data_IF_265147937400
#
_entry.id   IF_265147937400
#
_cell.length_a   1.000
_cell.length_b   1.000
_cell.length_c   1.000
_cell.angle_alpha   90.00
_cell.angle_beta   90.00
_cell.angle_gamma   90.00
#
_symmetry.space_group_name_H-M   'P 1'
#
loop_
_entity.id
_entity.type
_entity.pdbx_description
1 polymer ?
#
# COMPACT_ATOMS: atom_id res chain seq x y z
N UNK A 1 7.07 24.73 10.13
CA UNK A 1 7.48 24.19 8.70
C UNK A 1 7.42 24.16 7.69
N UNK A 2 7.32 25.39 6.73
CA UNK A 2 6.56 25.38 5.35
C UNK A 2 6.16 24.57 4.58
N UNK A 3 5.44 24.46 3.57
CA UNK A 3 5.48 23.63 2.76
C UNK A 3 6.43 22.64 1.65
N UNK A 4 7.24 23.93 1.28
CA UNK A 4 7.92 23.79 0.32
C UNK A 4 9.24 22.99 1.33
N UNK A 5 10.09 23.11 2.74
CA UNK A 5 10.99 22.99 3.34
C UNK A 5 9.95 21.50 3.56
N UNK A 6 8.65 21.35 3.59
CA UNK A 6 8.43 19.83 4.30
C UNK A 6 8.10 18.82 2.71
N UNK A 7 8.19 19.79 1.40
CA UNK A 7 8.61 18.57 0.58
C UNK A 7 9.89 18.37 0.14
N UNK A 8 10.34 18.92 0.48
CA UNK A 8 12.05 18.92 -0.04
C UNK A 8 12.77 17.37 0.64
N UNK A 9 11.78 17.82 2.38
CA UNK A 9 12.91 17.00 3.31
C UNK A 9 12.09 15.42 3.14
N UNK A 10 10.48 15.44 2.73
CA UNK A 10 10.43 14.60 2.51
C UNK A 10 10.63 13.52 1.39
N UNK A 11 10.75 14.39 0.24
CA UNK A 11 11.65 13.56 -0.91
C UNK A 11 13.08 12.83 -0.77
N UNK A 12 13.67 13.80 0.00
CA UNK A 12 15.17 13.12 0.57
C UNK A 12 14.82 11.93 1.57
N UNK A 13 13.83 12.37 3.06
CA UNK A 13 13.67 11.25 3.29
C UNK A 13 13.31 10.12 3.09
N UNK A 14 12.50 10.17 1.88
CA UNK A 14 11.85 8.66 1.48
C UNK A 14 13.03 8.37 0.56
N UNK A 15 13.89 9.02 -0.48
CA UNK A 15 14.98 8.68 -0.85
C UNK A 15 15.95 7.83 -0.18
N UNK A 16 16.34 8.03 1.01
CA UNK A 16 17.12 6.96 2.23
C UNK A 16 16.65 6.52 2.75
N UNK A 17 14.93 6.04 2.79
CA UNK A 17 14.59 5.02 3.39
C UNK A 17 14.87 4.14 2.71
N UNK A 18 14.54 4.00 1.24
CA UNK A 18 14.83 3.30 0.12
C UNK A 18 16.34 3.45 0.40
N UNK A 19 17.08 3.62 0.14
CA UNK A 19 18.53 3.76 0.07
C UNK A 19 19.22 2.86 1.13
N UNK A 20 18.87 3.01 2.54
CA UNK A 20 18.97 1.83 3.44
C UNK A 20 18.08 0.34 3.63
N UNK A 21 17.30 0.56 2.55
CA UNK A 21 16.66 -1.26 1.99
C UNK A 21 16.94 -1.74 1.22
N UNK A 22 17.63 -1.25 0.52
CA UNK A 22 18.25 -1.72 -1.02
C UNK A 22 19.03 -3.35 -1.12
N UNK A 23 19.98 -3.05 0.04
CA UNK A 23 20.75 -4.21 0.46
C UNK A 23 20.29 -5.76 0.75
N UNK A 24 20.74 -6.57 -0.80
CA UNK A 24 19.94 -8.28 -0.65
C UNK A 24 21.07 -9.17 -1.54
N UNK A 25 21.05 -9.86 -1.20
CA UNK A 25 21.82 -10.86 -1.92
C UNK A 25 20.85 -11.77 -2.73
N UNK A 26 19.51 -11.29 -2.97
CA UNK A 26 18.80 -12.27 -3.75
C UNK A 26 17.95 -11.36 -4.76
N UNK A 27 17.15 -11.67 -5.67
CA UNK A 27 16.78 -10.72 -6.58
C UNK A 27 15.07 -9.79 -5.79
N UNK A 28 15.26 -9.03 -5.95
CA UNK A 28 14.38 -7.84 -5.46
C UNK A 28 13.10 -7.35 -6.68
N UNK A 29 11.54 -7.24 -6.24
CA UNK A 29 10.61 -6.91 -6.88
C UNK A 29 9.99 -5.51 -6.42
N UNK A 30 9.18 -5.28 -6.77
CA UNK A 30 8.34 -4.20 -6.12
C UNK A 30 6.77 -4.27 -6.65
N UNK A 31 5.93 -4.00 -5.83
CA UNK A 31 4.40 -3.49 -5.91
C UNK A 31 4.14 -2.48 -6.71
N UNK A 32 3.33 -2.38 -7.28
CA UNK A 32 3.06 -1.02 -8.20
C UNK A 32 1.35 -1.19 -8.53
N UNK A 33 0.58 -0.68 -7.70
CA UNK A 33 -0.87 -0.32 -7.59
C UNK A 33 -1.60 1.08 -8.62
N UNK A 34 -0.57 1.49 -9.15
CA UNK A 34 -1.26 2.75 -9.38
C UNK A 34 -1.73 3.95 -8.89
N UNK A 35 -1.66 3.32 -7.54
CA UNK A 35 -1.25 5.22 -6.52
C UNK A 35 0.23 5.65 -6.49
N UNK A 36 -0.17 6.75 -5.90
CA UNK A 36 1.57 7.05 -5.41
C UNK A 36 2.14 6.98 -4.73
N UNK A 37 1.52 6.16 -3.26
CA UNK A 37 2.65 5.41 -2.57
C UNK A 37 3.40 4.46 -3.07
N UNK A 38 3.17 3.76 -4.31
CA UNK A 38 3.75 2.35 -4.14
C UNK A 38 4.59 3.49 -5.77
N UNK A 39 3.90 4.08 -6.40
CA UNK A 39 4.92 4.89 -7.82
C UNK A 39 5.85 5.33 -7.08
N UNK A 40 5.83 6.31 -6.22
CA UNK A 40 7.02 7.08 -5.46
C UNK A 40 8.16 5.83 -4.74
N UNK A 41 7.39 4.87 -4.33
CA UNK A 41 8.36 3.73 -4.05
C UNK A 41 9.72 3.21 -5.02
N UNK A 42 8.37 3.18 -6.45
CA UNK A 42 9.56 2.39 -7.42
C UNK A 42 10.26 3.38 -8.05
N UNK A 43 9.57 4.36 -8.27
CA UNK A 43 10.79 5.70 -8.65
C UNK A 43 12.14 5.60 -8.06
N UNK A 44 12.12 5.74 -6.23
CA UNK A 44 13.36 5.70 -5.42
C UNK A 44 13.91 4.29 -6.18
N UNK A 45 13.31 3.40 -6.26
CA UNK A 45 14.24 2.01 -6.41
C UNK A 45 14.62 2.09 -7.60
N UNK A 46 14.01 2.41 -8.95
CA UNK A 46 14.90 2.58 -9.88
C UNK A 46 16.21 3.10 -10.34
N UNK A 47 16.91 3.73 -8.86
CA UNK A 47 18.23 4.67 -8.91
C UNK A 47 19.01 3.23 -8.46
N UNK A 48 18.40 1.97 -7.81
CA UNK A 48 19.85 1.24 -7.50
C UNK A 48 19.19 -0.31 -8.27
N UNK A 49 17.55 -0.10 -9.05
CA UNK A 49 17.31 -1.13 -9.67
C UNK A 49 17.20 -0.84 -11.10
N UNK A 50 18.12 -1.06 -12.20
CA UNK A 50 17.37 -0.62 -13.36
C UNK A 50 16.57 -0.92 -13.98
N UNK A 51 16.84 -2.73 -14.03
CA UNK A 51 15.65 -3.42 -14.56
C UNK A 51 14.90 -4.54 -13.55
N UNK A 52 14.31 -2.71 -12.39
CA UNK A 52 13.51 -3.52 -11.85
C UNK A 52 11.84 -4.18 -12.24
N UNK A 53 11.67 -5.34 -11.72
CA UNK A 53 10.04 -5.56 -11.74
C UNK A 53 9.31 -5.33 -11.26
N UNK A 54 8.48 -5.28 -11.37
CA UNK A 54 7.07 -4.55 -10.86
C UNK A 54 5.51 -5.30 -10.95
N UNK A 55 4.75 -5.68 -9.78
CA UNK A 55 4.27 -6.89 -9.95
C UNK A 55 2.38 -6.09 -9.52
N UNK A 56 1.77 -6.38 -10.21
CA UNK A 56 0.19 -5.69 -9.76
C UNK A 56 -0.67 -6.22 -10.27
N UNK A 57 -1.85 -6.21 -9.17
CA UNK A 57 -2.76 -7.42 -9.08
C UNK A 57 -4.10 -6.80 -10.43
N UNK A 58 -4.34 -7.55 -11.21
CA UNK A 58 -5.87 -7.75 -11.97
C UNK A 58 -6.71 -8.60 -12.16
N UNK A 59 -8.12 -7.47 -11.45
CA UNK A 59 -9.11 -8.25 -11.18
C UNK A 59 -10.19 -7.55 -12.44
N UNK A 60 -10.16 -6.46 -13.00
CA UNK A 60 -10.42 -5.71 -14.10
C UNK A 60 -9.40 -5.44 -14.87
N UNK A 61 -9.29 -5.74 -16.25
CA UNK A 61 -8.12 -5.34 -16.79
C UNK A 61 -8.82 -3.95 -17.52
N UNK A 62 -10.23 -3.17 -17.08
CA UNK A 62 -10.20 -1.91 -17.69
C UNK A 62 -10.10 -0.92 -16.13
N UNK A 63 -9.55 -1.06 -15.14
CA UNK A 63 -9.61 -0.82 -13.95
C UNK A 63 -8.57 0.51 -14.28
N UNK A 64 -8.65 1.76 -13.35
CA UNK A 64 -7.93 2.66 -13.56
C UNK A 64 -7.23 2.93 -12.87
N UNK A 65 -6.47 1.83 -12.14
CA UNK A 65 -6.07 1.44 -10.58
C UNK A 65 -4.61 0.72 -11.99
N UNK A 66 -5.00 0.14 -12.91
CA UNK A 66 -3.94 -0.84 -13.90
C UNK A 66 -3.45 -0.10 -15.11
N UNK A 67 -4.20 0.93 -15.54
CA UNK A 67 -4.02 1.79 -16.17
C UNK A 67 -3.21 3.16 -15.73
N UNK A 68 -2.95 2.99 -14.47
CA UNK A 68 -1.73 3.96 -14.21
C UNK A 68 -0.46 3.30 -13.79
N UNK A 69 -1.58 2.64 -13.09
CA UNK A 69 0.25 1.39 -13.50
C UNK A 69 0.88 0.63 -14.39
N UNK A 70 0.74 0.90 -15.44
CA UNK A 70 1.16 0.92 -16.68
C UNK A 70 1.74 1.61 -17.16
N UNK A 71 1.09 3.38 -16.94
CA UNK A 71 1.57 4.32 -16.75
C UNK A 71 2.96 5.00 -16.76
N UNK A 72 2.77 4.67 -14.94
CA UNK A 72 3.64 4.70 -14.41
C UNK A 72 5.08 3.73 -14.80
N UNK A 73 4.73 2.40 -15.01
CA UNK A 73 5.71 1.17 -15.31
C UNK A 73 6.44 1.73 -16.29
N UNK A 74 5.53 2.42 -17.58
CA UNK A 74 5.99 2.97 -19.02
C UNK A 74 7.10 4.11 -18.78
N UNK A 75 6.64 5.16 -17.97
CA UNK A 75 7.28 6.36 -18.02
C UNK A 75 8.58 6.18 -17.15
N UNK A 76 8.55 5.07 -15.85
CA UNK A 76 9.75 4.60 -15.18
C UNK A 76 11.09 3.55 -15.65
N UNK A 77 10.30 2.97 -17.24
CA UNK A 77 10.89 2.35 -17.87
C UNK A 77 11.45 0.67 -16.91
N UNK A 78 9.99 0.26 -16.21
CA UNK A 78 10.10 -0.83 -14.95
C UNK A 78 9.21 -2.07 -15.96
N UNK A 79 9.80 -3.47 -15.57
CA UNK A 79 9.08 -4.07 -15.84
C UNK A 79 7.85 -4.81 -14.72
N UNK A 80 6.08 -4.37 -16.21
CA UNK A 80 5.37 -4.74 -15.04
C UNK A 80 4.43 -6.19 -15.33
N UNK A 81 4.28 -6.82 -14.21
CA UNK A 81 3.73 -8.33 -14.72
C UNK A 81 2.27 -7.83 -13.95
N UNK A 82 1.28 -8.46 -14.67
CA UNK A 82 -0.18 -8.25 -14.50
C UNK A 82 -0.54 -9.69 -13.51
N UNK A 83 -0.37 -9.77 -12.87
CA UNK A 83 -1.10 -10.62 -12.29
C UNK A 83 -2.67 -11.17 -11.70
N UNK A 84 -3.22 -12.21 -12.71
CA UNK A 84 -4.73 -12.23 -13.06
C UNK A 84 -5.29 -12.86 -11.72
N UNK A 85 -6.05 -11.96 -11.28
CA UNK A 85 -6.67 -12.22 -9.62
C UNK A 85 -8.06 -13.03 -9.92
N UNK A 86 -8.83 -14.25 -10.44
CA UNK A 86 -9.67 -14.55 -10.16
C UNK A 86 -10.79 -14.48 -9.19
N UNK A 87 -11.88 -13.75 -9.09
CA UNK A 87 -13.17 -13.60 -7.90
C UNK A 87 -12.62 -14.92 -7.23
N UNK A 88 -12.81 -14.77 -5.72
CA UNK A 88 -12.29 -15.32 -4.70
C UNK A 88 -13.49 -16.72 -4.75
N UNK A 89 -13.11 -17.76 -4.05
CA UNK A 89 -14.04 -18.79 -3.78
C UNK A 89 -14.18 -18.71 -2.12
N UNK A 90 -15.03 -19.54 -1.52
CA UNK A 90 -14.82 -19.53 -0.11
C UNK A 90 -13.61 -19.98 0.81
N UNK A 91 -13.06 -20.72 -0.14
CA UNK A 91 -11.35 -21.59 0.46
C UNK A 91 -10.61 -20.75 0.64
N UNK A 92 -10.56 -19.84 -0.49
CA UNK A 92 -9.41 -18.86 -1.20
C UNK A 92 -9.64 -17.59 0.24
N UNK A 93 -10.96 -17.26 1.26
CA UNK A 93 -11.34 -16.45 1.87
C UNK A 93 -10.58 -17.31 3.08
N UNK A 94 -11.43 -18.26 3.40
CA UNK A 94 -10.83 -19.21 4.25
C UNK A 94 -8.92 -19.06 4.48
N UNK A 95 -8.70 -19.35 3.55
CA UNK A 95 -7.25 -19.48 4.07
C UNK A 95 -6.50 -18.02 4.22
N UNK A 96 -7.18 -16.98 3.26
CA UNK A 96 -6.67 -15.60 3.70
C UNK A 96 -6.84 -14.99 5.23
N UNK A 97 -8.12 -15.99 6.11
CA UNK A 97 -8.38 -15.68 7.48
C UNK A 97 -7.49 -16.70 8.22
N UNK A 98 -7.23 -17.64 7.64
CA UNK A 98 -5.97 -18.48 7.91
C UNK A 98 -4.39 -17.92 8.33
N UNK A 99 -4.00 -17.81 6.95
CA UNK A 99 -3.03 -16.95 6.55
C UNK A 99 -2.44 -16.17 7.90
N UNK A 100 -3.37 -14.10 7.67
CA UNK A 100 -3.26 -13.56 8.29
C UNK A 100 -3.63 -13.76 10.03
N UNK A 101 -4.08 -14.61 10.22
CA UNK A 101 -5.13 -14.78 11.81
C UNK A 101 -5.60 -13.19 12.06
N UNK A 102 -6.91 -12.93 10.94
CA UNK A 102 -7.84 -11.86 11.76
C UNK A 102 -8.53 -12.25 11.23
N UNK A 103 -9.98 -11.81 11.54
CA UNK A 103 -11.26 -11.65 10.98
C UNK A 103 -11.63 -9.85 10.51
N UNK A 104 -10.72 -9.09 10.39
CA UNK A 104 -11.28 -8.09 9.95
C UNK A 104 -11.28 -7.65 8.49
N UNK A 105 -12.74 -7.50 8.39
CA UNK A 105 -13.26 -7.46 6.42
C UNK A 105 -12.16 -6.97 5.93
N UNK A 106 -11.54 -5.67 5.99
CA UNK A 106 -10.92 -4.95 5.40
C UNK A 106 -9.34 -5.52 5.13
N UNK A 107 -9.03 -6.22 6.42
CA UNK A 107 -7.82 -6.76 6.11
C UNK A 107 -7.51 -8.41 5.32
N UNK A 108 -8.56 -8.91 5.58
CA UNK A 108 -9.00 -10.22 4.60
C UNK A 108 -9.12 -10.25 3.48
N UNK A 109 -9.87 -9.21 2.95
CA UNK A 109 -10.50 -8.87 1.65
C UNK A 109 -9.23 -8.49 0.58
N UNK A 110 -8.31 -7.49 1.54
CA UNK A 110 -7.17 -7.19 1.26
C UNK A 110 -5.97 -8.39 0.63
N UNK A 111 -5.72 -9.70 1.42
CA UNK A 111 -4.63 -10.40 2.16
C UNK A 111 -5.02 -11.49 0.69
N UNK A 112 -6.38 -11.40 0.34
CA UNK A 112 -6.65 -12.37 -0.97
C UNK A 112 -5.70 -11.99 -1.94
N UNK A 113 -5.92 -10.60 -2.72
CA UNK A 113 -5.02 -10.82 -3.83
C UNK A 113 -3.42 -10.55 -3.62
N UNK A 114 -3.11 -10.35 -2.44
CA UNK A 114 -2.30 -10.33 -1.86
C UNK A 114 -1.23 -11.50 -1.66
N UNK A 115 -1.81 -12.54 -1.51
CA UNK A 115 -1.77 -13.91 -1.67
C UNK A 115 -1.21 -14.46 -3.29
N UNK A 116 -1.82 -14.26 -3.79
CA UNK A 116 -1.48 -14.20 -5.57
C UNK A 116 -0.54 -13.77 -6.38
N UNK A 117 -0.55 -12.30 -5.36
CA UNK A 117 1.15 -11.62 -5.64
C UNK A 117 2.20 -12.43 -5.42
N UNK A 118 2.14 -12.62 -4.26
CA UNK A 118 2.92 -13.30 -2.99
C UNK A 118 3.51 -14.40 -4.01
N UNK A 119 2.83 -15.91 -4.49
CA UNK A 119 2.79 -16.80 -5.28
C UNK A 119 3.14 -16.59 -6.69
N UNK A 120 3.08 -15.06 -7.10
CA UNK A 120 3.61 -15.01 -8.49
C UNK A 120 5.08 -14.80 -8.67
N UNK A 121 5.45 -13.97 -7.64
CA UNK A 121 6.06 -13.48 -7.06
C UNK A 121 7.87 -14.59 -7.08
N UNK A 122 6.72 -15.55 -5.88
CA UNK A 122 7.71 -16.68 -5.72
C UNK A 122 7.74 -17.24 -6.97
N UNK A 123 7.32 -17.76 -7.98
CA UNK A 123 7.48 -18.47 -9.02
C UNK A 123 8.50 -17.85 -10.19
N UNK A 124 8.36 -16.54 -10.14
CA UNK A 124 9.17 -16.06 -10.99
C UNK A 124 10.62 -15.76 -10.21
N UNK A 125 10.78 -16.37 -9.26
CA UNK A 125 11.95 -16.56 -8.11
C UNK A 125 12.57 -14.77 -6.76
N UNK A 126 11.32 -14.15 -7.29
CA UNK A 126 11.54 -13.28 -5.86
C UNK A 126 11.62 -13.35 -4.43
N UNK A 127 12.24 -13.00 -3.60
CA UNK A 127 11.85 -13.61 -2.41
C UNK A 127 11.97 -11.88 -1.41
N UNK A 128 12.16 -10.50 -1.83
CA UNK A 128 11.91 -9.80 -1.49
C UNK A 128 11.07 -8.50 -2.21
N UNK A 129 10.26 -7.93 -1.84
CA UNK A 129 9.15 -6.75 -2.44
C UNK A 129 9.12 -5.91 -1.59
N UNK A 130 8.90 -4.44 -2.50
CA UNK A 130 9.05 -3.49 -1.61
C UNK A 130 7.12 -2.79 -1.81
N UNK A 131 6.90 -2.33 -1.31
CA UNK A 131 5.49 -1.50 -0.54
C UNK A 131 5.30 0.04 -0.40
N UNK A 132 4.19 -0.04 -0.37
CA UNK A 132 3.84 1.45 -0.36
C UNK A 132 2.90 2.05 1.19
N UNK A 133 2.69 0.94 1.53
CA UNK A 133 2.34 0.44 2.93
C UNK A 133 3.07 1.85 3.77
N UNK A 134 1.90 1.94 4.92
CA UNK A 134 2.21 2.87 5.81
C UNK A 134 2.17 4.56 5.56
N UNK A 135 2.07 4.33 4.74
CA UNK A 135 2.28 6.42 3.56
C UNK A 135 0.66 6.98 4.19
N UNK A 136 -0.51 5.87 4.38
CA UNK A 136 -1.83 6.29 4.75
C UNK A 136 -2.00 6.90 5.76
N UNK A 137 -1.05 5.97 6.56
CA UNK A 137 -1.14 6.21 7.92
C UNK A 137 -0.42 7.91 8.44
N UNK A 138 0.48 7.78 7.74
CA UNK A 138 1.97 8.98 8.23
C UNK A 138 0.96 10.48 7.22
N UNK A 139 0.21 10.06 6.14
CA UNK A 139 -0.59 11.29 6.01
C UNK A 139 -1.74 11.47 6.81
N UNK A 140 -2.45 10.79 7.29
CA UNK A 140 -3.49 10.48 7.67
C UNK A 140 -4.96 10.41 6.45
N UNK A 141 -4.27 9.74 5.25
CA UNK A 141 -5.20 10.41 4.06
C UNK A 141 -7.03 9.35 4.28
N UNK A 142 -6.91 8.89 5.13
CA UNK A 142 -8.50 8.21 4.86
C UNK A 142 -9.37 8.44 4.95
N UNK A 143 -10.89 8.03 4.16
CA UNK A 143 -11.66 9.03 3.83
C UNK A 143 -12.53 9.30 5.36
N UNK A 144 -12.19 8.52 6.53
CA UNK A 144 -12.68 8.80 8.28
C UNK A 144 -11.46 9.80 8.92
N UNK A 145 -10.56 9.94 8.49
CA UNK A 145 -9.58 10.75 9.05
C UNK A 145 -9.94 11.88 9.69
N UNK A 146 -10.53 12.40 8.81
CA UNK A 146 -11.24 13.77 9.69
C UNK A 146 -11.84 14.25 11.18
N UNK A 147 -13.10 12.72 11.18
CA UNK A 147 -13.15 12.30 12.29
C UNK A 147 -12.42 12.27 13.53
N UNK A 148 -11.22 11.44 13.55
CA UNK A 148 -10.07 11.41 14.49
C UNK A 148 -9.50 12.27 14.56
N UNK A 149 -8.97 12.96 13.51
CA UNK A 149 -8.70 14.74 14.05
C UNK A 149 -9.32 15.43 14.65
N UNK A 150 -10.39 15.49 14.36
CA UNK A 150 -11.72 16.57 15.37
C UNK A 150 -11.35 16.06 16.68
N UNK A 151 -11.39 14.50 17.09
CA UNK A 151 -11.22 14.33 18.38
C UNK A 151 -10.50 14.35 19.10
N UNK A 152 -9.15 13.83 18.43
CA UNK A 152 -7.35 13.60 19.02
C UNK A 152 -6.61 14.72 18.42
N UNK A 153 -6.93 15.30 17.87
CA UNK A 153 -6.22 16.78 17.22
C UNK A 153 -5.07 15.62 16.28
N UNK A 154 -4.22 16.70 15.26
CA UNK A 154 -3.81 15.87 13.86
C UNK A 154 -2.57 14.84 14.44
N UNK A 155 -1.38 15.55 15.07
CA UNK A 155 -0.27 14.85 15.67
C UNK A 155 -0.91 13.38 16.65
N UNK A 156 -1.43 13.28 17.66
CA UNK A 156 -2.39 12.22 18.32
C UNK A 156 -3.17 11.25 17.35
N UNK A 157 -3.93 11.50 16.76
CA UNK A 157 -4.23 10.85 15.56
C UNK A 157 -3.50 9.89 14.92
N UNK A 158 -2.25 10.69 14.25
CA UNK A 158 -1.28 10.07 13.50
C UNK A 158 -0.60 9.11 14.00
N UNK A 159 0.04 9.41 15.13
CA UNK A 159 0.89 8.41 16.31
C UNK A 159 -0.11 7.15 16.63
N UNK A 160 -1.44 7.59 17.00
CA UNK A 160 -2.16 6.34 16.93
C UNK A 160 -2.25 5.39 15.77
N UNK A 161 -2.38 5.89 14.27
CA UNK A 161 -2.43 5.59 13.41
C UNK A 161 -1.13 4.24 13.26
N UNK A 162 -0.19 5.17 13.48
CA UNK A 162 1.31 4.36 13.29
C UNK A 162 1.16 3.69 14.37
N UNK A 163 1.01 3.45 15.63
CA UNK A 163 1.27 2.65 16.53
C UNK A 163 0.34 1.38 16.39
N UNK A 164 -1.10 1.38 15.71
CA UNK A 164 -1.92 0.53 15.93
C UNK A 164 -1.57 -0.36 14.46
N UNK A 165 -0.65 -0.14 13.70
CA UNK A 165 -0.01 -0.88 12.65
C UNK A 165 0.47 -2.00 13.00
N UNK A 166 0.96 -2.54 14.38
CA UNK A 166 1.57 -3.88 14.65
C UNK A 166 0.06 -5.01 14.15
N UNK A 167 -1.28 -4.26 15.28
CA UNK A 167 -2.39 -5.37 14.95
C UNK A 167 -2.88 -5.32 13.66
N UNK A 168 -2.97 -4.39 12.54
CA UNK A 168 -4.15 -4.09 11.60
C UNK A 168 -3.11 -4.65 10.04
N UNK A 169 -2.22 -3.56 9.95
CA UNK A 169 -1.70 -3.94 8.70
C UNK A 169 -0.66 -4.66 8.45
N UNK A 170 0.34 -4.54 9.38
CA UNK A 170 1.51 -5.35 9.00
C UNK A 170 1.17 -7.42 9.24
N UNK A 171 0.56 -7.44 10.12
CA UNK A 171 0.09 -8.43 10.31
C UNK A 171 -0.58 -9.37 8.78
N UNK A 172 -1.56 -9.03 8.03
CA UNK A 172 -1.94 -8.95 6.71
C UNK A 172 -0.84 -8.73 6.08
N UNK A 173 0.28 -8.17 5.81
CA UNK A 173 1.23 -7.58 4.57
C UNK A 173 2.21 -8.93 4.77
N UNK A 174 2.86 -8.66 6.20
CA UNK A 174 3.74 -9.72 6.75
C UNK A 174 3.11 -10.86 6.15
N UNK A 175 1.95 -11.49 6.67
CA UNK A 175 1.75 -13.27 6.62
C UNK A 175 1.06 -13.41 5.51
N UNK A 176 0.41 -12.64 4.37
CA UNK A 176 0.37 -12.76 3.10
C UNK A 176 1.83 -13.06 2.54
N UNK A 177 2.30 -12.18 2.16
CA UNK A 177 3.77 -12.40 1.68
C UNK A 177 4.87 -13.56 2.16
N UNK A 178 4.81 -13.86 3.68
CA UNK A 178 5.79 -14.90 4.14
C UNK A 178 5.26 -16.00 4.20
N UNK A 179 3.70 -16.29 3.86
CA UNK A 179 3.19 -17.56 3.53
C UNK A 179 3.54 -18.26 2.27
N UNK A 180 4.18 -17.74 1.18
CA UNK A 180 5.11 -17.91 -0.06
C UNK A 180 6.71 -17.25 0.34
N UNK A 181 6.93 -17.28 1.44
CA UNK A 181 8.42 -17.04 1.53
C UNK A 181 8.71 -15.64 0.93
N UNK A 182 8.59 -13.88 0.89
CA UNK A 182 8.61 -12.96 0.26
C UNK A 182 8.99 -12.35 1.39
N UNK A 183 9.90 -12.08 1.64
CA UNK A 183 9.92 -10.59 2.88
C UNK A 183 9.56 -9.23 2.23
N UNK A 184 8.43 -8.54 2.80
CA UNK A 184 8.07 -7.37 2.70
C UNK A 184 8.59 -6.22 3.00
N UNK A 185 9.39 -5.12 2.63
CA UNK A 185 10.04 -3.84 2.82
C UNK A 185 9.26 -3.14 2.81
N UNK A 186 9.26 -1.85 3.81
CA UNK A 186 8.15 -0.86 4.00
C UNK A 186 8.55 0.22 4.37
N UNK A 187 9.45 1.03 2.81
CA UNK A 187 10.23 2.58 2.98
C UNK A 187 9.64 3.52 3.73
N UNK A 188 7.86 3.67 3.99
CA UNK A 188 7.50 4.70 4.73
C UNK A 188 7.34 4.15 5.91
N UNK A 189 7.84 3.57 6.35
CA UNK A 189 7.97 3.12 8.01
C UNK A 189 9.57 2.96 8.38
N UNK A 190 10.37 3.92 7.96
CA UNK A 190 11.28 4.02 8.35
C UNK A 190 11.38 4.87 9.36
N UNK A 191 12.23 4.83 10.28
CA UNK A 191 12.12 5.26 12.20
C UNK A 191 12.46 7.24 11.71
N UNK A 192 13.20 7.39 10.74
CA UNK A 192 13.24 8.82 10.55
C UNK A 192 12.55 9.47 9.36
N UNK A 193 11.62 8.54 8.63
CA UNK A 193 10.78 9.25 7.59
C UNK A 193 9.19 9.26 8.86
N UNK A 194 9.49 8.37 9.46
CA UNK A 194 8.23 8.12 10.35
C UNK A 194 8.33 9.66 11.07
N UNK A 195 9.67 9.82 11.79
CA UNK A 195 9.72 11.28 12.71
C UNK A 195 9.63 12.29 12.02
N UNK A 196 10.27 12.33 11.09
CA UNK A 196 9.85 13.68 9.64
C UNK A 196 8.75 13.79 9.55
N UNK A 197 7.79 12.54 9.34
CA UNK A 197 5.61 12.87 8.72
C UNK A 197 5.95 13.50 10.19
N UNK A 198 5.82 12.65 11.00
CA UNK A 198 5.20 13.07 12.44
C UNK A 198 5.67 14.62 13.13
N UNK A 199 6.05 15.37 12.37
CA UNK A 199 6.90 16.38 12.57
C UNK A 199 6.46 17.11 12.10
N UNK A 200 5.67 17.37 11.05
CA UNK A 200 4.91 17.89 10.07
C UNK A 200 3.39 18.47 10.20
N UNK A 201 3.37 20.10 10.20
CA UNK A 201 2.00 20.46 10.74
C UNK A 201 0.92 20.32 10.08
N UNK A 202 0.25 19.68 9.88
CA UNK A 202 -1.10 20.13 9.19
C UNK A 202 -1.27 20.25 7.47
N UNK A 203 -0.56 21.76 7.49
CA UNK A 203 -0.92 22.74 6.32
C UNK A 203 -0.06 22.33 5.93
N UNK A 204 0.94 21.77 6.05
CA UNK A 204 2.71 21.30 5.43
C UNK A 204 2.09 20.07 4.67
N UNK A 205 1.28 19.08 5.18
CA UNK A 205 0.65 18.16 4.58
C UNK A 205 -0.50 18.00 3.65
N UNK A 206 -1.49 18.53 4.12
CA UNK A 206 -2.70 18.20 3.33
C UNK A 206 -2.72 19.67 2.81
N UNK A 207 -3.78 19.97 1.52
CA UNK A 207 -4.34 20.73 1.02
C UNK A 207 -5.93 21.22 1.18
N UNK A 208 -6.05 21.41 2.63
CA UNK A 208 -7.80 20.94 2.66
C UNK A 208 -7.78 20.04 3.31
N UNK A 209 -9.48 19.59 3.46
CA UNK A 209 -9.95 18.91 3.20
C UNK A 209 -10.64 17.99 2.31
N UNK A 210 -9.96 18.30 0.96
CA UNK A 210 -10.74 17.41 0.07
C UNK A 210 -9.76 15.98 -0.36
N UNK A 211 -10.54 15.04 -0.72
CA UNK A 211 -9.70 14.06 -0.48
C UNK A 211 -8.96 13.80 -1.94
N UNK A 212 -8.36 14.85 -2.42
CA UNK A 212 -7.62 15.08 -3.72
C UNK A 212 -6.25 15.70 -2.82
N UNK A 213 -6.69 16.52 -1.62
CA UNK A 213 -5.46 17.34 -0.84
C UNK A 213 -4.78 16.57 0.21
N UNK A 214 -5.57 15.29 0.05
CA UNK A 214 -4.77 14.88 1.59
C UNK A 214 -3.42 14.26 1.70
N UNK A 215 -2.89 13.96 0.58
CA UNK A 215 -1.20 13.80 0.34
C UNK A 215 -0.52 14.30 -0.16
N UNK A 216 -0.95 15.90 -0.09
CA UNK A 216 -0.67 17.04 -1.05
C UNK A 216 0.90 17.07 -0.97
N UNK A 217 1.39 17.10 0.55
CA UNK A 217 3.17 16.98 0.29
C UNK A 217 3.47 15.84 -0.29
N UNK A 218 3.53 14.33 -0.57
CA UNK A 218 3.49 13.64 -1.08
C UNK A 218 3.29 13.96 -2.78
N UNK A 219 2.49 14.18 -2.91
CA UNK A 219 2.27 15.02 -4.21
C UNK A 219 3.14 15.92 -4.85
N UNK A 220 3.39 16.82 -4.20
CA UNK A 220 4.08 17.67 -4.54
C UNK A 220 5.42 17.48 -4.71
N UNK A 221 6.17 16.69 -3.81
CA UNK A 221 7.61 15.82 -3.46
C UNK A 221 7.78 15.31 -5.03
N UNK A 222 6.65 14.05 -5.85
CA UNK A 222 6.75 13.52 -7.05
C UNK A 222 5.81 14.21 -8.34
N UNK A 223 5.66 15.52 -8.22
CA UNK A 223 5.23 16.19 -9.32
C UNK A 223 5.77 16.72 -9.97
N UNK A 224 5.61 16.37 -11.81
CA UNK A 224 6.90 16.32 -12.55
C UNK A 224 7.67 15.04 -13.13
N UNK A 225 7.82 14.19 -11.67
CA UNK A 225 9.04 13.01 -11.81
C UNK A 225 7.56 11.87 -11.85
N UNK A 226 6.66 11.87 -11.81
CA UNK A 226 5.24 10.94 -11.72
C UNK A 226 4.74 10.92 -13.18
N UNK A 227 3.58 10.01 -13.33
CA UNK A 227 2.15 10.50 -14.66
C UNK A 227 1.45 11.38 -14.09
N UNK A 228 1.24 12.63 -14.30
CA UNK A 228 0.43 13.65 -14.02
C UNK A 228 -1.36 13.33 -13.09
N UNK A 229 -1.67 12.29 -14.12
CA UNK A 229 -2.78 11.33 -13.42
C UNK A 229 -2.37 10.98 -12.03
N UNK A 230 -1.51 10.20 -11.42
CA UNK A 230 -0.61 9.43 -10.50
C UNK A 230 -0.72 10.99 -9.32
N UNK A 231 -0.12 11.37 -8.97
CA UNK A 231 0.43 12.48 -9.19
C UNK A 231 -1.24 13.58 -8.41
N UNK A 232 -2.18 13.76 -9.12
CA UNK A 232 -3.41 14.51 -8.95
C UNK A 232 -4.44 13.69 -8.28
N UNK A 233 -4.24 12.58 -8.75
CA UNK A 233 -5.51 11.59 -7.91
C UNK A 233 -5.69 11.57 -6.38
N UNK A 234 -6.96 11.13 -6.56
CA UNK A 234 -7.44 11.38 -4.61
C UNK A 234 -6.99 9.79 -4.24
N UNK A 235 -7.43 9.95 -3.04
CA UNK A 235 -6.78 8.44 -2.53
C UNK A 235 -8.16 7.43 -2.83
N UNK A 236 -7.84 6.47 -2.89
CA UNK A 236 -8.84 5.58 -3.34
C UNK A 236 -7.95 4.29 -2.54
N UNK A 237 -8.61 4.07 -1.56
CA UNK A 237 -8.43 2.65 -1.21
C UNK A 237 -8.17 1.30 -2.35
N UNK A 238 -7.04 0.37 -1.85
CA UNK A 238 -6.83 -0.83 -2.64
C UNK A 238 -8.12 -1.56 -3.27
N UNK A 239 -8.60 -1.99 -1.89
CA UNK A 239 -9.94 -2.95 -2.19
C UNK A 239 -10.69 -2.32 -3.46
N UNK A 240 -11.17 -0.64 -3.44
CA UNK A 240 -12.06 -0.19 -3.91
C UNK A 240 -11.47 0.24 -5.66
N UNK A 241 -10.35 0.16 -5.76
CA UNK A 241 -9.85 0.28 -6.83
C UNK A 241 -9.29 -0.58 -7.73
N UNK A 242 -9.16 -2.21 -7.01
CA UNK A 242 -9.45 -3.47 -7.76
C UNK A 242 -10.56 -4.06 -7.86
N UNK A 243 -12.09 -3.03 -7.32
CA UNK A 243 -12.96 -3.45 -7.56
C UNK A 243 -13.52 -4.71 -6.40
N UNK A 244 -12.48 -5.36 -5.73
CA UNK A 244 -13.20 -6.17 -4.73
C UNK A 244 -14.40 -6.63 -4.39
N UNK A 245 -14.60 -5.32 -3.71
CA UNK A 245 -16.40 -5.79 -3.07
C UNK A 245 -16.97 -6.31 -3.93
N UNK A 246 -17.30 -5.92 -5.08
CA UNK A 246 -18.11 -6.65 -6.15
C UNK A 246 -18.19 -8.35 -5.93
N UNK A 247 -16.51 -8.76 -6.22
CA UNK A 247 -16.05 -9.88 -6.47
C UNK A 247 -16.61 -10.88 -5.17
N UNK A 248 -16.16 -10.19 -4.17
CA UNK A 248 -16.36 -10.82 -2.75
C UNK A 248 -17.82 -11.11 -2.51
N UNK A 249 -18.76 -9.68 -2.87
CA UNK A 249 -20.61 -10.17 -2.49
C UNK A 249 -21.21 -11.20 -3.44
N UNK A 250 -20.30 -11.72 -4.68
CA UNK A 250 -20.87 -12.81 -5.46
C UNK A 250 -21.06 -13.96 -4.77
N UNK A 251 -20.25 -14.03 -4.12
CA UNK A 251 -19.39 -15.37 -3.35
C UNK A 251 -19.98 -15.29 -1.54
N UNK A 252 -20.34 -14.41 -0.62
CA UNK A 252 -20.20 -14.18 0.38
C UNK A 252 -22.10 -13.19 0.64
N UNK A 253 -22.93 -13.72 0.95
CA UNK A 253 -23.79 -12.42 1.26
C UNK A 253 -23.34 -11.63 2.88
N UNK A 254 -22.85 -12.18 3.74
CA UNK A 254 -22.06 -11.47 4.45
C UNK A 254 -20.93 -11.90 4.74
N UNK A 255 -19.85 -11.19 4.82
CA UNK A 255 -18.34 -11.48 4.38
C UNK A 255 -17.90 -10.98 5.86
N UNK A 256 -18.31 -10.04 6.60
CA UNK A 256 -18.10 -10.05 8.29
C UNK A 256 -18.19 -11.02 8.96
N UNK A 257 -19.26 -11.62 8.91
CA UNK A 257 -20.14 -12.81 9.72
C UNK A 257 -19.25 -13.91 9.24
N UNK A 258 -18.89 -14.04 8.19
CA UNK A 258 -18.10 -15.12 7.79
C UNK A 258 -16.46 -15.52 7.84
N UNK A 259 -15.96 -14.11 7.90
CA UNK A 259 -14.18 -14.14 8.39
C UNK A 259 -14.62 -14.43 10.57
N UNK A 260 -15.54 -14.02 11.19
CA UNK A 260 -15.25 -13.88 12.22
C UNK A 260 -15.49 -15.72 12.84
N UNK A 261 -16.66 -16.15 11.74
CA UNK A 261 -16.75 -17.75 12.18
C UNK A 261 -15.72 -18.83 11.73
N UNK A 262 -15.24 -18.11 10.69
CA UNK A 262 -13.93 -19.12 10.36
C UNK A 262 -12.80 -18.63 11.50
N UNK A 263 -12.51 -17.47 11.77
CA UNK A 263 -11.35 -16.94 12.48
C UNK A 263 -11.59 -18.30 13.67
N UNK A 264 -12.77 -17.87 14.15
CA UNK A 264 -13.60 -18.72 15.27
C UNK A 264 -13.43 -20.00 15.51
N UNK A 265 -13.38 -20.79 14.07
CA UNK A 265 -13.47 -22.06 13.95
C UNK A 265 -12.14 -22.49 13.89
N UNK A 266 -11.22 -21.49 13.95
CA UNK A 266 -9.50 -22.18 13.31
C UNK A 266 -8.76 -21.76 14.61
N UNK A 267 -9.51 -21.11 15.48
CA UNK A 267 -8.51 -19.94 17.01
C UNK A 267 -9.14 -19.72 18.03
N UNK A 268 -10.71 -19.97 18.31
CA UNK A 268 -11.34 -19.98 19.50
C UNK A 268 -11.45 -21.48 19.56
#
# INVERSE_FOLDING_TARGET
MSREEATSRLSHALARAVDRRVISDVPVCALLSGGIDSAAIVLELTRHHPDLTCYTARLDPRSTDLRLARATADMLGVHLIEVPVKPPTTDDLAIAVATIEQAYKAQVEIAWPCLALAAAMRADGFKVTYSGEGSDELWASYGFAYRGIATTGWYTYRRNLIAAQAVRNFPRVNKAFMAHSIEGRLPFLDPDLVALALSMPREAVQDGDTPSGRKAVLQRAYRGRLPAPVTARAKIAFQDGLGLKGAISSVLANPARYYRAEHHRLYG
#
